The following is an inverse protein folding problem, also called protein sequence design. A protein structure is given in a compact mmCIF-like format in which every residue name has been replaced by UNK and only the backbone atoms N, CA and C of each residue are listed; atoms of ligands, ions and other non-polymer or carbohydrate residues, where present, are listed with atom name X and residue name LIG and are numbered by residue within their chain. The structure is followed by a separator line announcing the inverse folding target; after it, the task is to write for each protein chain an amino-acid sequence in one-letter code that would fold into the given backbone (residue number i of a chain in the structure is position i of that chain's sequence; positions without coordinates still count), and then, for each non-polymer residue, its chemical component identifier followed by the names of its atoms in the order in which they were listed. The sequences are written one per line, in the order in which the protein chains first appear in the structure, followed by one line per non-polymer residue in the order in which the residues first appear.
data_IF_063984733192
#
_entry.id   IF_063984733192
#
_cell.length_a   1.000
_cell.length_b   1.000
_cell.length_c   1.000
_cell.angle_alpha   90.00
_cell.angle_beta   90.00
_cell.angle_gamma   90.00
#
_symmetry.space_group_name_H-M   'P 1'
#
loop_
_entity.id
_entity.type
_entity.pdbx_description
1 polymer ?
#
# COMPACT_ATOMS: atom_id res chain seq x y z
N UNK A 1 3.45 -5.31 -9.32
CA UNK A 1 2.99 -5.68 -8.04
C UNK A 1 3.28 -6.95 -7.14
N UNK A 2 4.26 -7.02 -6.53
CA UNK A 2 5.45 -8.73 -6.36
C UNK A 2 4.85 -8.51 -5.05
N UNK A 3 4.62 -9.23 -3.91
CA UNK A 3 4.45 -9.86 -2.86
C UNK A 3 6.54 -9.56 -2.28
N UNK A 4 6.51 -8.30 -1.27
CA UNK A 4 8.28 -8.29 -0.97
C UNK A 4 8.42 -8.98 0.59
N UNK A 5 10.08 -9.12 0.61
CA UNK A 5 10.08 -9.53 2.28
C UNK A 5 9.99 -8.64 2.95
N UNK A 6 9.45 -8.66 4.13
CA UNK A 6 8.80 -7.90 5.00
C UNK A 6 10.25 -6.81 5.87
N UNK A 7 11.56 -7.34 5.47
CA UNK A 7 12.74 -6.16 5.73
C UNK A 7 13.04 -5.42 4.57
N UNK A 8 12.06 -5.21 3.52
CA UNK A 8 11.96 -4.04 2.67
C UNK A 8 11.07 -2.72 3.36
N UNK A 9 10.30 -2.81 4.67
CA UNK A 9 9.72 -2.27 4.94
C UNK A 9 10.37 -1.59 6.19
N UNK A 10 11.21 -0.88 6.28
CA UNK A 10 11.99 -0.19 7.45
C UNK A 10 12.11 1.05 7.41
N UNK A 11 12.35 1.97 8.25
CA UNK A 11 12.26 3.35 8.49
C UNK A 11 13.45 4.20 7.18
N UNK A 12 14.15 3.13 6.61
CA UNK A 12 15.28 3.86 5.73
C UNK A 12 13.67 4.08 4.26
N UNK A 13 12.68 3.63 4.76
CA UNK A 13 11.62 4.17 3.48
C UNK A 13 10.59 4.59 4.28
N UNK A 14 10.66 6.28 4.02
CA UNK A 14 9.10 7.03 4.80
C UNK A 14 8.09 5.98 4.71
N UNK A 15 7.25 6.29 6.19
CA UNK A 15 5.89 6.25 5.65
C UNK A 15 5.48 7.15 4.69
N UNK A 16 4.18 6.66 4.15
CA UNK A 16 4.10 7.71 3.08
C UNK A 16 2.81 8.30 3.42
N UNK A 17 2.72 9.81 3.74
CA UNK A 17 1.82 10.86 4.21
C UNK A 17 0.48 10.51 3.05
N UNK A 18 -0.99 9.74 3.68
CA UNK A 18 -2.15 9.65 3.09
C UNK A 18 -2.91 10.52 3.56
N UNK A 19 -3.46 11.42 2.62
CA UNK A 19 -4.54 12.93 2.97
C UNK A 19 -5.51 11.72 4.25
N UNK A 20 -5.90 12.68 4.71
CA UNK A 20 -6.95 12.27 6.12
C UNK A 20 -8.09 11.72 5.48
N UNK A 21 -8.54 12.53 4.52
CA UNK A 21 -9.82 12.21 3.87
C UNK A 21 -9.84 10.83 2.96
N UNK A 22 -8.69 10.45 2.84
CA UNK A 22 -8.77 9.04 2.11
C UNK A 22 -8.70 7.86 3.38
N UNK A 23 -8.55 8.38 4.00
CA UNK A 23 -8.15 7.54 5.25
C UNK A 23 -9.34 6.78 5.88
N UNK A 24 -10.60 8.03 5.79
CA UNK A 24 -11.66 7.84 6.53
C UNK A 24 -13.25 7.12 5.03
N UNK A 25 -12.59 7.22 4.49
CA UNK A 25 -13.49 6.55 2.89
C UNK A 25 -12.79 5.57 2.57
N UNK A 26 -13.61 4.53 2.56
CA UNK A 26 -12.58 2.78 1.73
C UNK A 26 -12.72 3.03 0.28
N UNK A 27 -13.89 3.64 0.04
CA UNK A 27 -14.06 4.29 -2.07
C UNK A 27 -12.95 5.10 -2.38
N UNK A 28 -12.66 6.20 -1.12
CA UNK A 28 -11.55 7.12 -1.25
C UNK A 28 -10.54 6.49 -1.26
N UNK A 29 -10.12 5.47 -0.42
CA UNK A 29 -8.52 4.66 -0.29
C UNK A 29 -8.63 3.99 -1.06
N UNK A 30 -9.54 3.43 -2.16
CA UNK A 30 -9.40 2.05 -3.02
C UNK A 30 -9.10 3.49 -4.47
N UNK A 31 -9.82 4.15 -4.73
CA UNK A 31 -9.75 5.19 -5.49
C UNK A 31 -8.09 5.72 -5.96
N UNK A 32 -7.53 6.59 -4.68
CA UNK A 32 -6.29 6.98 -4.16
C UNK A 32 -5.42 5.87 -4.82
N UNK A 33 -5.25 4.48 -4.35
CA UNK A 33 -4.50 3.33 -4.57
C UNK A 33 -4.54 2.94 -6.06
N UNK A 34 -5.66 3.55 -6.82
CA UNK A 34 -5.40 3.11 -8.01
C UNK A 34 -5.01 3.77 -9.06
N UNK A 35 -4.59 5.06 -8.36
CA UNK A 35 -3.93 6.06 -8.76
C UNK A 35 -2.01 6.14 -8.54
N UNK A 36 -1.56 5.34 -7.64
CA UNK A 36 -0.74 5.19 -7.40
C UNK A 36 0.53 3.99 -8.39
N UNK A 37 1.84 4.04 -7.81
CA UNK A 37 2.77 3.43 -8.73
C UNK A 37 3.45 2.25 -6.82
N UNK A 38 2.23 0.96 -7.16
CA UNK A 38 2.23 -0.13 -6.17
C UNK A 38 3.66 -0.86 -6.36
N UNK A 39 4.69 -0.88 -6.22
CA UNK A 39 5.71 -2.10 -6.23
C UNK A 39 5.70 -3.35 -5.86
N UNK A 40 5.33 -2.89 -4.10
CA UNK A 40 5.05 -4.53 -3.42
C UNK A 40 4.04 -4.53 -2.14
N UNK A 41 4.24 -5.59 -1.67
CA UNK A 41 3.37 -5.63 0.07
C UNK A 41 3.70 -6.82 0.48
N UNK A 42 3.08 -6.53 1.58
CA UNK A 42 3.25 -7.64 2.63
C UNK A 42 2.35 -7.52 3.41
N UNK A 43 2.43 -8.63 4.08
CA UNK A 43 1.35 -8.99 5.95
C UNK A 43 2.19 -7.90 6.99
N UNK A 44 1.55 -6.74 7.30
CA UNK A 44 2.11 -5.83 7.81
C UNK A 44 2.52 -6.71 9.49
N UNK A 45 1.76 -7.72 10.15
CA UNK A 45 2.18 -8.78 11.21
C UNK A 45 3.83 -8.95 10.75
N UNK A 46 4.07 -9.07 9.96
CA UNK A 46 5.94 -9.53 9.58
C UNK A 46 6.48 -8.74 9.40
N UNK A 47 6.12 -7.34 9.25
CA UNK A 47 7.39 -6.27 9.16
C UNK A 47 8.08 -5.70 10.88
N UNK A 48 9.25 -5.68 10.59
CA UNK A 48 9.82 -5.28 11.74
C UNK A 48 9.77 -3.91 12.53
N UNK A 49 9.19 -3.45 11.68
CA UNK A 49 8.81 -2.09 12.04
C UNK A 49 7.55 -1.59 11.85
N UNK A 50 6.63 -1.28 13.35
CA UNK A 50 5.67 -0.48 13.17
C UNK A 50 4.49 -2.09 13.03
N UNK A 51 4.59 -3.23 13.00
CA UNK A 51 3.70 -4.20 13.00
C UNK A 51 2.36 -3.72 12.84
N UNK A 52 1.03 -3.82 12.33
CA UNK A 52 -0.25 -3.73 12.75
C UNK A 52 -1.27 -4.81 11.51
N UNK A 53 -1.56 -5.24 13.04
CA UNK A 53 -3.11 -6.19 13.10
C UNK A 53 -3.75 -5.66 12.15
N UNK A 54 -4.26 -6.61 11.23
CA UNK A 54 -5.54 -6.08 10.25
C UNK A 54 -5.15 -5.07 8.91
N UNK A 55 -3.22 -5.19 8.37
CA UNK A 55 -3.26 -4.57 7.57
C UNK A 55 -1.98 -5.25 6.57
N UNK A 56 -2.13 -4.58 5.61
CA UNK A 56 -0.68 -4.70 4.72
C UNK A 56 -0.55 -3.63 4.75
N UNK A 57 1.47 -3.94 4.72
CA UNK A 57 2.37 -2.76 4.42
C UNK A 57 2.22 -3.03 2.98
N UNK A 58 2.33 -1.78 2.03
CA UNK A 58 2.45 -1.39 0.89
C UNK A 58 3.67 -0.96 0.40
N UNK A 59 4.02 -0.56 -0.51
CA UNK A 59 5.43 -0.17 -0.91
C UNK A 59 4.81 1.01 -2.40
N UNK A 60 5.18 1.99 -2.59
CA UNK A 60 5.14 2.89 -3.23
C UNK A 60 6.20 3.50 -4.15
N UNK A 61 6.87 3.46 -5.62
CA UNK A 61 7.59 4.03 -6.12
C UNK A 61 6.89 5.51 -6.62
N UNK A 62 8.03 6.43 -6.21
CA UNK A 62 7.65 7.86 -6.63
C UNK A 62 8.61 8.44 -7.78
N UNK A 63 8.17 9.40 -8.79
CA UNK A 63 8.84 9.19 -9.77
C UNK A 63 10.47 9.64 -10.09
N UNK A 64 10.82 8.51 -11.27
CA UNK A 64 12.12 7.81 -11.65
C UNK A 64 13.08 6.89 -10.57
N UNK A 65 12.23 6.40 -9.85
CA UNK A 65 12.46 5.03 -8.98
C UNK A 65 13.75 5.24 -7.93
N UNK A 66 13.67 6.58 -7.30
CA UNK A 66 14.58 7.17 -6.15
C UNK A 66 14.09 7.37 -5.19
N UNK A 67 13.12 6.86 -4.91
CA UNK A 67 12.41 7.14 -3.76
C UNK A 67 10.98 6.03 -3.52
N UNK A 68 11.28 5.18 -2.63
CA UNK A 68 10.00 4.55 -2.22
C UNK A 68 9.22 4.67 -0.88
N UNK A 69 8.39 4.90 -0.78
CA UNK A 69 7.94 5.07 0.46
C UNK A 69 6.75 3.94 0.46
N UNK A 70 6.64 3.15 1.77
CA UNK A 70 5.52 2.45 2.51
C UNK A 70 4.23 3.20 3.18
N UNK A 71 2.74 2.30 3.17
CA UNK A 71 1.86 2.51 4.18
C UNK A 71 1.14 1.58 4.71
N UNK A 72 0.97 1.39 5.51
CA UNK A 72 -0.54 0.60 6.33
C UNK A 72 -1.39 0.56 5.50
N UNK A 73 -2.42 -0.44 5.14
CA UNK A 73 -3.39 -0.32 4.54
C UNK A 73 -4.35 -1.55 5.31
N UNK A 74 -5.43 -1.05 5.54
CA UNK A 74 -6.87 -2.17 5.85
C UNK A 74 -7.07 -3.32 4.75
N UNK A 75 -6.69 -4.42 5.35
CA UNK A 75 -6.54 -5.45 5.07
C UNK A 75 -8.17 -5.93 3.75
N UNK A 76 -9.31 -5.59 4.19
CA UNK A 76 -10.53 -5.17 3.86
C UNK A 76 -10.53 -4.79 2.47
N UNK A 77 -9.70 -3.12 2.87
CA UNK A 77 -9.54 -2.29 2.02
C UNK A 77 -8.77 -2.52 0.39
N UNK A 78 -7.61 -3.26 1.02
CA UNK A 78 -6.70 -3.91 -0.19
C UNK A 78 -7.46 -4.99 -0.85
N UNK A 79 -7.97 -5.59 -0.29
CA UNK A 79 -8.40 -6.72 -1.14
C UNK A 79 -9.54 -5.99 -2.00
N UNK A 80 -10.44 -5.26 -1.85
CA UNK A 80 -11.34 -4.35 -2.60
C UNK A 80 -10.91 -3.70 -3.86
N UNK A 81 -9.46 -2.82 -3.36
CA UNK A 81 -8.30 -2.52 -4.48
C UNK A 81 -8.26 -3.66 -5.53
N UNK A 82 -7.49 -4.85 -5.03
CA UNK A 82 -7.03 -6.08 -5.86
C UNK A 82 -8.53 -6.65 -6.57
N UNK A 83 -9.38 -6.11 -6.08
CA UNK A 83 -10.60 -6.50 -7.02
C UNK A 83 -10.89 -5.73 -7.83
N UNK A 84 -10.63 -4.36 -7.50
CA UNK A 84 -11.25 -3.03 -8.47
C UNK A 84 -10.35 -3.41 -9.53
N UNK A 85 -8.89 -3.71 -9.37
CA UNK A 85 -7.45 -3.36 -10.63
C UNK A 85 -7.81 -4.21 -11.41
N UNK A 86 -8.21 -5.43 -11.20
CA UNK A 86 -8.40 -6.75 -12.29
C UNK A 86 -9.14 -5.96 -13.05
N UNK A 87 -10.80 -5.30 -12.16
CA UNK A 87 -11.97 -5.14 -13.25
C UNK A 87 -11.12 -3.81 -14.42
N UNK A 88 -10.46 -3.23 -13.65
CA UNK A 88 -9.26 -1.91 -14.80
C UNK A 88 -8.39 -2.87 -15.50
N UNK A 89 -8.16 -3.30 -15.28
CA UNK A 89 -6.61 -3.88 -16.35
C UNK A 89 -7.74 -4.73 -17.29
N UNK A 90 -8.50 -6.07 -17.53
CA UNK A 90 -9.28 -6.72 -17.88
C UNK A 90 -10.27 -6.13 -18.79
N UNK A 91 -10.48 -4.74 -19.11
CA UNK A 91 -11.58 -4.00 -19.46
C UNK A 91 -11.07 -2.81 -20.47
#
# INVERSE_FOLDING_TARGET
MLQLPPSQFTYGKYGLDVPFKVLTDDKLHIDWLLGQHIIGYCNSLEVEIRPRTGNMAVMFSFDDGDWEGWHHIPINVWNKFLEKKKEVTNG
#
